data_IF_214097372635
#
_entry.id   IF_214097372635
#
_cell.length_a   1.000
_cell.length_b   1.000
_cell.length_c   1.000
_cell.angle_alpha   90.00
_cell.angle_beta   90.00
_cell.angle_gamma   90.00
#
_symmetry.space_group_name_H-M   'P 1'
#
loop_
_entity.id
_entity.type
_entity.pdbx_description
1 polymer ?
#
# COMPACT_ATOMS: atom_id res chain seq x y z
N UNK A 1 -11.12 -24.08 -10.54
CA UNK A 1 -10.58 -23.85 -11.68
C UNK A 1 -10.06 -22.96 -12.08
N UNK A 2 -8.28 -23.70 -12.24
CA UNK A 2 -7.44 -23.14 -12.52
C UNK A 2 -7.76 -21.74 -13.64
N UNK A 3 -7.50 -20.22 -13.71
CA UNK A 3 -7.86 -19.45 -14.41
C UNK A 3 -6.24 -19.44 -15.43
N UNK A 4 -6.67 -19.37 -16.87
CA UNK A 4 -5.22 -19.48 -17.52
C UNK A 4 -4.49 -18.21 -16.83
N UNK A 5 -3.11 -17.97 -16.69
CA UNK A 5 -2.22 -17.15 -16.22
C UNK A 5 -2.84 -15.33 -17.01
N UNK A 6 -2.97 -15.94 -18.20
CA UNK A 6 -3.38 -15.02 -19.25
C UNK A 6 -4.92 -14.46 -19.25
N UNK A 7 -5.58 -15.41 -18.86
CA UNK A 7 -7.35 -15.02 -18.17
C UNK A 7 -7.39 -13.95 -16.99
N UNK A 8 -6.34 -14.51 -16.10
CA UNK A 8 -6.13 -13.54 -14.90
C UNK A 8 -5.56 -12.38 -15.04
N UNK A 9 -4.70 -11.91 -16.28
CA UNK A 9 -3.54 -10.98 -16.46
C UNK A 9 -5.04 -10.18 -17.60
N UNK A 10 -5.82 -10.75 -18.27
CA UNK A 10 -6.87 -10.13 -18.63
C UNK A 10 -7.63 -9.61 -17.91
N UNK A 11 -8.18 -10.52 -16.78
CA UNK A 11 -9.57 -9.55 -15.74
C UNK A 11 -9.03 -8.46 -15.07
N UNK A 12 -7.78 -8.11 -15.54
CA UNK A 12 -7.54 -6.53 -14.71
C UNK A 12 -7.64 -5.29 -15.98
N UNK A 13 -7.71 -5.75 -16.87
CA UNK A 13 -7.96 -4.48 -18.23
C UNK A 13 -9.36 -4.38 -18.29
N UNK A 14 -9.98 -3.52 -17.55
CA UNK A 14 -11.54 -3.24 -18.30
C UNK A 14 -12.00 -3.25 -19.16
N UNK A 15 -13.28 -3.85 -19.37
CA UNK A 15 -13.72 -3.63 -20.46
C UNK A 15 -14.35 -2.36 -20.90
N UNK A 16 -14.82 -1.18 -19.49
CA UNK A 16 -15.21 -0.29 -19.69
C UNK A 16 -14.96 0.45 -18.27
N UNK A 17 -14.50 1.89 -18.50
CA UNK A 17 -14.32 3.19 -17.82
C UNK A 17 -14.95 3.16 -16.76
N UNK A 18 -15.97 2.15 -16.07
CA UNK A 18 -16.72 2.38 -14.96
C UNK A 18 -16.67 1.34 -14.35
N UNK A 19 -16.44 0.19 -14.88
CA UNK A 19 -16.31 -1.53 -14.84
C UNK A 19 -15.31 -1.68 -13.62
N UNK A 20 -14.33 -0.91 -13.48
CA UNK A 20 -13.34 -1.02 -12.09
C UNK A 20 -14.01 -0.40 -10.85
N UNK A 21 -14.55 0.70 -10.92
CA UNK A 21 -15.14 1.10 -10.46
C UNK A 21 -16.44 0.27 -9.36
N UNK A 22 -17.29 -0.12 -10.14
CA UNK A 22 -18.63 -0.71 -9.87
C UNK A 22 -18.22 -2.43 -9.22
N UNK A 23 -16.85 -2.81 -9.79
CA UNK A 23 -16.78 -4.23 -9.25
C UNK A 23 -15.51 -4.19 -8.36
N UNK A 24 -15.32 -3.47 -7.73
CA UNK A 24 -14.51 -3.31 -7.27
C UNK A 24 -13.01 -3.50 -7.55
N UNK A 25 -12.44 -3.49 -8.46
CA UNK A 25 -10.90 -3.86 -9.74
C UNK A 25 -10.32 -2.51 -8.94
N UNK A 26 -9.45 -2.86 -8.18
CA UNK A 26 -8.83 -1.50 -7.65
C UNK A 26 -7.67 -1.49 -8.55
N UNK A 27 -6.94 -2.85 -9.20
CA UNK A 27 -5.74 -2.74 -10.43
C UNK A 27 -6.08 -1.75 -11.76
N UNK A 28 -7.36 -1.95 -12.10
CA UNK A 28 -8.32 -1.00 -13.03
C UNK A 28 -8.07 0.01 -12.57
N UNK A 29 -8.80 0.50 -11.75
CA UNK A 29 -8.88 1.66 -11.08
C UNK A 29 -7.59 2.15 -11.29
N UNK A 30 -6.12 1.62 -11.34
CA UNK A 30 -5.31 2.20 -10.47
C UNK A 30 -4.90 2.31 -12.03
N UNK A 31 -4.84 1.26 -12.94
CA UNK A 31 -4.11 1.20 -14.53
C UNK A 31 -5.00 2.35 -15.40
N UNK A 32 -6.37 2.57 -15.07
CA UNK A 32 -6.94 3.79 -15.39
C UNK A 32 -6.54 5.23 -15.15
N UNK A 33 -6.33 5.71 -13.68
CA UNK A 33 -5.93 6.89 -12.99
C UNK A 33 -4.02 6.91 -13.69
N UNK A 34 -2.94 5.63 -14.03
CA UNK A 34 -2.38 6.05 -14.61
C UNK A 34 -1.97 6.48 -15.93
N UNK A 35 -2.95 6.12 -16.79
CA UNK A 35 -2.95 6.34 -18.16
C UNK A 35 -3.20 7.67 -18.40
N UNK A 36 -4.91 8.06 -17.38
CA UNK A 36 -5.11 9.61 -17.56
C UNK A 36 -4.30 10.22 -16.91
N UNK A 37 -3.20 10.46 -15.33
CA UNK A 37 -2.06 10.83 -15.22
C UNK A 37 -1.57 11.10 -16.47
N UNK A 38 -0.90 9.84 -16.96
CA UNK A 38 0.21 9.99 -18.31
C UNK A 38 -0.31 11.09 -19.47
N UNK A 39 -1.96 11.35 -19.93
CA UNK A 39 -2.52 11.96 -20.67
C UNK A 39 -2.44 13.13 -20.48
N UNK A 40 -2.86 13.68 -19.23
CA UNK A 40 -2.66 15.04 -18.15
C UNK A 40 -1.22 15.33 -18.59
N UNK A 41 -0.60 15.11 -18.30
CA UNK A 41 1.18 15.23 -18.32
C UNK A 41 1.43 15.74 -20.03
N UNK A 42 1.13 14.80 -20.58
CA UNK A 42 1.39 15.28 -21.87
C UNK A 42 0.87 16.43 -22.37
N UNK A 43 -0.47 16.55 -22.53
CA UNK A 43 -1.41 17.52 -22.57
C UNK A 43 -0.38 18.97 -22.01
N UNK A 44 0.29 19.31 -20.86
CA UNK A 44 0.93 20.13 -20.57
C UNK A 44 2.23 20.29 -20.69
N UNK A 45 2.94 19.62 -21.57
CA UNK A 45 3.88 19.75 -22.46
C UNK A 45 3.93 20.47 -23.61
N UNK A 46 2.68 20.25 -24.12
CA UNK A 46 2.41 20.77 -25.27
C UNK A 46 2.09 22.39 -25.81
N UNK A 47 1.11 22.73 -25.00
CA UNK A 47 0.85 24.43 -24.80
C UNK A 47 1.24 24.96 -23.87
N UNK A 48 1.70 26.16 -23.74
CA UNK A 48 1.51 27.29 -23.08
C UNK A 48 0.37 28.64 -23.84
N UNK A 49 -0.67 27.93 -24.16
CA UNK A 49 -2.17 28.66 -24.61
C UNK A 49 -3.14 28.49 -23.93
N UNK A 50 -3.10 27.62 -23.27
CA UNK A 50 -4.96 27.23 -22.73
C UNK A 50 -4.38 26.68 -21.38
N UNK A 51 -4.40 27.34 -20.28
CA UNK A 51 -3.93 27.13 -18.47
C UNK A 51 -5.24 27.02 -17.83
N UNK A 52 -6.60 26.65 -18.32
CA UNK A 52 -7.68 26.49 -17.60
C UNK A 52 -8.32 25.29 -16.93
N UNK A 53 -8.08 24.40 -17.94
CA UNK A 53 -9.16 23.05 -18.09
C UNK A 53 -8.11 21.99 -16.88
N UNK A 54 -6.57 22.36 -17.51
CA UNK A 54 -6.22 21.08 -16.58
C UNK A 54 -5.62 21.17 -15.71
N UNK A 55 -5.06 22.32 -15.17
CA UNK A 55 -4.92 23.13 -13.69
C UNK A 55 -6.32 23.08 -13.01
N UNK A 56 -7.35 23.16 -13.65
CA UNK A 56 -8.82 23.57 -12.53
C UNK A 56 -9.22 21.46 -12.13
N UNK A 57 -8.68 20.76 -13.45
CA UNK A 57 -9.21 19.60 -13.26
C UNK A 57 -8.00 18.82 -11.74
N UNK A 58 -7.09 19.16 -12.15
CA UNK A 58 -6.04 18.60 -10.92
C UNK A 58 -6.50 19.11 -9.69
N UNK A 59 -6.55 20.72 -9.34
CA UNK A 59 -6.99 20.97 -7.78
C UNK A 59 -8.23 20.41 -7.57
N UNK A 60 -9.32 19.97 -8.35
CA UNK A 60 -10.54 19.51 -7.95
C UNK A 60 -9.80 18.23 -7.23
N UNK A 61 -9.48 17.20 -8.07
CA UNK A 61 -8.75 16.28 -7.77
C UNK A 61 -8.15 15.81 -6.43
N UNK A 62 -7.36 16.84 -6.08
CA UNK A 62 -6.72 17.42 -4.58
C UNK A 62 -7.61 17.28 -3.44
N UNK A 63 -9.05 18.55 -3.72
CA UNK A 63 -10.14 18.62 -2.88
C UNK A 63 -10.65 17.73 -2.27
N UNK A 64 -10.94 16.74 -3.41
CA UNK A 64 -12.00 15.49 -3.04
C UNK A 64 -11.01 14.12 -2.75
N UNK A 65 -9.44 14.61 -2.67
CA UNK A 65 -8.78 13.75 -2.31
C UNK A 65 -8.44 14.76 -0.82
N UNK A 66 -8.54 15.58 -0.46
CA UNK A 66 -8.83 16.30 0.82
C UNK A 66 -9.89 15.90 1.61
N UNK A 67 -10.91 16.13 1.31
CA UNK A 67 -12.60 15.24 1.42
C UNK A 67 -12.42 13.62 1.81
N UNK A 68 -11.52 12.66 1.45
CA UNK A 68 -11.82 11.53 1.51
C UNK A 68 -10.31 11.43 2.63
N UNK A 69 -9.95 12.28 3.34
CA UNK A 69 -8.98 12.20 4.29
C UNK A 69 -9.45 12.33 5.50
N UNK A 70 -10.59 13.07 5.69
CA UNK A 70 -10.95 14.04 6.54
C UNK A 70 -12.14 12.90 7.41
N UNK A 71 -12.71 12.18 6.16
CA UNK A 71 -13.67 11.26 6.21
C UNK A 71 -12.93 10.28 6.86
N UNK A 72 -12.63 9.77 6.58
CA UNK A 72 -11.12 8.82 6.63
C UNK A 72 -11.22 8.94 8.47
N UNK A 73 -10.59 10.25 8.57
CA UNK A 73 -10.24 10.51 10.11
C UNK A 73 -11.45 10.26 11.17
N UNK A 74 -12.65 10.67 10.73
CA UNK A 74 -13.94 9.93 11.61
C UNK A 74 -14.72 8.39 11.40
N UNK A 75 -13.58 7.81 10.56
CA UNK A 75 -14.12 6.37 10.56
C UNK A 75 -13.08 5.54 11.46
N UNK A 76 -12.22 5.92 12.06
CA UNK A 76 -10.79 5.62 12.57
C UNK A 76 -11.47 5.88 14.22
N UNK A 77 -11.69 7.26 14.46
CA UNK A 77 -12.35 7.54 15.96
C UNK A 77 -13.53 6.02 16.02
N UNK A 78 -14.02 5.56 15.11
CA UNK A 78 -15.16 4.37 15.82
C UNK A 78 -14.32 3.39 15.61
N UNK A 79 -13.39 3.04 15.27
CA UNK A 79 -13.03 1.61 15.36
C UNK A 79 -12.46 1.18 16.57
N UNK A 80 -12.16 2.05 18.05
CA UNK A 80 -12.42 1.36 19.21
C UNK A 80 -13.30 1.12 19.79
N UNK A 81 -14.48 1.70 19.75
CA UNK A 81 -15.66 0.51 19.93
C UNK A 81 -16.16 -0.68 18.56
N UNK A 82 -15.79 -0.62 17.56
CA UNK A 82 -15.94 -2.21 17.14
C UNK A 82 -14.73 -3.31 17.20
N UNK A 83 -13.68 -2.71 18.00
CA UNK A 83 -12.87 -3.35 18.44
C UNK A 83 -13.40 -4.74 19.71
N UNK A 84 -13.73 -3.59 20.75
CA UNK A 84 -13.95 -3.62 21.92
C UNK A 84 -15.69 -4.94 21.47
N UNK A 85 -16.40 -4.42 20.60
CA UNK A 85 -17.75 -5.29 20.98
C UNK A 85 -16.83 -6.50 20.20
N UNK A 86 -15.96 -7.04 19.17
CA UNK A 86 -15.44 -8.54 19.08
C UNK A 86 -14.95 -8.86 19.85
N UNK A 87 -14.03 -7.96 20.64
CA UNK A 87 -13.30 -8.80 21.94
C UNK A 87 -14.01 -9.22 22.74
N UNK A 88 -15.03 -8.45 23.41
CA UNK A 88 -16.17 -8.81 24.10
C UNK A 88 -17.17 -10.02 24.11
N UNK A 89 -17.18 -10.29 22.84
CA UNK A 89 -18.06 -11.16 21.83
C UNK A 89 -17.44 -12.48 22.06
N UNK A 90 -15.96 -12.73 21.81
CA UNK A 90 -15.04 -13.69 21.99
C UNK A 90 -15.20 -13.89 23.77
N UNK A 91 -14.75 -13.43 24.08
CA UNK A 91 -14.23 -13.15 26.01
C UNK A 91 -15.85 -13.87 26.56
N UNK A 92 -16.29 -13.64 25.87
CA UNK A 92 -18.38 -13.93 26.42
C UNK A 92 -18.26 -15.04 25.72
N UNK A 93 -17.87 -15.83 24.78
CA UNK A 93 -18.34 -17.28 24.54
C UNK A 93 -16.77 -18.32 24.81
N UNK A 94 -15.58 -17.64 24.79
CA UNK A 94 -14.55 -18.77 24.87
C UNK A 94 -13.95 -18.23 26.00
N UNK A 95 -13.94 -17.69 26.65
CA UNK A 95 -13.25 -16.99 28.38
C UNK A 95 -12.06 -16.71 28.16
N UNK A 96 -11.08 -16.12 29.19
CA UNK A 96 -9.94 -15.25 28.89
C UNK A 96 -9.05 -16.59 28.79
N UNK A 97 -9.11 -17.90 28.62
CA UNK A 97 -8.06 -18.86 28.75
C UNK A 97 -7.29 -18.86 27.23
N UNK A 98 -8.26 -18.13 26.16
CA UNK A 98 -7.71 -18.30 24.87
C UNK A 98 -6.62 -17.39 24.34
N UNK A 99 -6.48 -16.31 25.53
CA UNK A 99 -4.97 -15.35 25.21
C UNK A 99 -3.80 -15.75 25.55
N UNK A 100 -3.94 -16.69 26.21
CA UNK A 100 -2.78 -17.34 26.51
C UNK A 100 -1.50 -18.26 25.29
N UNK A 101 -2.71 -18.54 24.49
CA UNK A 101 -2.31 -19.33 23.12
C UNK A 101 -1.93 -18.08 21.97
N UNK A 102 -2.94 -17.21 22.03
CA UNK A 102 -2.98 -16.16 21.27
C UNK A 102 -1.80 -15.01 21.40
N UNK A 103 -1.27 -15.04 22.82
CA UNK A 103 -0.48 -14.46 22.98
C UNK A 103 0.94 -15.00 22.27
N UNK A 104 1.26 -15.99 22.42
CA UNK A 104 2.51 -16.64 21.93
C UNK A 104 2.28 -16.24 19.99
N UNK A 105 1.09 -16.11 19.78
CA UNK A 105 1.11 -16.04 18.22
C UNK A 105 1.31 -14.55 17.76
N UNK A 106 0.54 -13.56 18.76
CA UNK A 106 0.46 -12.23 18.88
C UNK A 106 2.01 -11.69 18.80
N UNK A 107 2.98 -11.86 20.12
CA UNK A 107 4.25 -12.28 20.17
C UNK A 107 5.26 -12.10 19.02
N UNK A 108 4.57 -14.06 18.15
CA UNK A 108 5.53 -13.87 17.03
C UNK A 108 5.21 -13.59 15.80
N UNK A 109 4.02 -12.94 15.61
CA UNK A 109 3.59 -11.80 14.19
C UNK A 109 4.76 -10.56 14.35
N UNK A 110 4.12 -9.75 15.83
CA UNK A 110 4.75 -8.72 16.00
C UNK A 110 6.15 -8.74 15.86
N UNK A 111 6.90 -9.78 16.47
CA UNK A 111 8.75 -10.26 15.97
C UNK A 111 8.36 -10.13 14.69
N UNK A 112 8.22 -11.04 13.88
CA UNK A 112 8.23 -10.75 12.48
C UNK A 112 8.61 -9.71 11.44
N UNK A 113 7.06 -8.82 11.83
CA UNK A 113 6.89 -7.61 11.24
C UNK A 113 7.78 -6.62 11.86
N UNK A 114 8.78 -6.66 13.31
CA UNK A 114 9.41 -6.01 13.56
C UNK A 114 10.44 -6.01 13.17
N UNK A 115 11.13 -7.50 12.56
CA UNK A 115 12.51 -8.01 12.13
C UNK A 115 11.87 -7.07 10.39
N UNK A 116 11.41 -7.43 9.83
CA UNK A 116 10.92 -6.24 8.71
C UNK A 116 11.16 -4.81 8.49
N UNK A 117 10.48 -4.27 9.55
CA UNK A 117 10.35 -3.39 10.32
C UNK A 117 11.57 -2.14 10.33
N UNK A 118 12.47 -2.83 11.29
CA UNK A 118 13.59 -2.60 12.06
C UNK A 118 14.94 -2.78 11.75
N UNK A 119 15.02 -4.05 10.84
CA UNK A 119 16.19 -4.62 10.23
C UNK A 119 15.87 -4.72 8.87
N UNK A 120 15.44 -5.39 8.36
CA UNK A 120 15.31 -5.65 6.92
C UNK A 120 15.00 -4.39 6.31
N UNK A 121 14.20 -3.92 6.15
CA UNK A 121 13.64 -2.36 5.23
C UNK A 121 15.28 -1.01 5.70
N UNK A 122 15.41 -1.13 6.40
CA UNK A 122 15.73 0.17 6.50
C UNK A 122 17.06 -0.32 6.22
N UNK A 123 17.63 -1.73 6.45
CA UNK A 123 19.18 -1.97 6.09
C UNK A 123 19.19 -1.94 4.18
N UNK A 124 18.13 -2.47 3.92
CA UNK A 124 17.97 -1.94 2.63
C UNK A 124 18.43 -0.67 1.83
N UNK A 125 17.84 0.13 2.43
CA UNK A 125 17.07 1.40 2.68
C UNK A 125 18.60 1.81 2.49
N UNK A 126 19.19 1.51 3.68
CA UNK A 126 20.73 2.35 3.65
C UNK A 126 21.44 1.82 2.37
N UNK A 127 21.85 0.73 2.37
CA UNK A 127 22.97 -0.43 1.28
C UNK A 127 22.53 0.49 0.01
N UNK A 128 21.14 -0.28 -0.26
CA UNK A 128 21.08 0.45 -2.09
C UNK A 128 20.20 1.87 -2.42
N UNK A 129 19.50 1.88 -1.32
CA UNK A 129 19.06 3.34 -1.44
C UNK A 129 19.70 4.51 -1.19
N UNK A 130 20.72 4.16 -0.73
CA UNK A 130 21.74 5.24 0.07
C UNK A 130 20.66 6.54 1.05
N UNK A 131 19.80 5.84 2.01
CA UNK A 131 18.70 6.76 2.67
C UNK A 131 19.32 6.33 4.08
N UNK A 132 19.90 7.10 4.56
CA UNK A 132 20.43 6.30 6.21
C UNK A 132 19.27 6.06 7.28
N UNK A 133 19.49 4.72 8.06
CA UNK A 133 17.55 4.40 8.63
C UNK A 133 17.41 5.69 9.54
N UNK A 134 17.99 6.81 9.81
CA UNK A 134 17.47 7.88 10.75
C UNK A 134 16.63 9.03 9.63
N UNK A 135 17.16 9.47 8.41
CA UNK A 135 16.36 9.69 7.62
C UNK A 135 14.96 8.55 6.82
N UNK A 136 15.06 7.12 6.89
CA UNK A 136 14.27 6.44 6.16
C UNK A 136 12.93 6.04 7.38
N UNK A 137 13.50 6.37 8.40
CA UNK A 137 12.53 5.84 9.42
C UNK A 137 12.04 7.43 10.53
N UNK A 138 13.01 8.21 10.40
CA UNK A 138 13.15 9.32 11.11
C UNK A 138 11.79 10.61 10.05
N UNK A 139 11.82 10.01 8.94
CA UNK A 139 11.49 11.61 7.81
C UNK A 139 10.29 11.15 7.41
N UNK A 140 9.94 9.52 7.58
CA UNK A 140 8.96 8.46 7.11
C UNK A 140 7.73 8.42 8.36
N UNK A 141 8.01 8.97 9.73
CA UNK A 141 7.45 8.40 10.82
C UNK A 141 6.16 9.18 10.71
N UNK A 142 5.64 10.19 9.88
CA UNK A 142 4.63 10.65 10.03
C UNK A 142 3.82 9.62 9.37
N UNK A 143 3.47 8.96 8.24
CA UNK A 143 3.49 8.00 7.12
C UNK A 143 3.05 6.55 7.94
N UNK A 144 4.32 6.10 8.41
CA UNK A 144 4.21 5.37 9.67
C UNK A 144 3.31 5.31 10.79
N UNK A 145 2.95 5.83 11.03
CA UNK A 145 1.95 6.71 12.62
C UNK A 145 1.13 6.46 11.63
N UNK A 146 0.96 7.42 11.05
CA UNK A 146 -0.69 7.19 10.51
C UNK A 146 -1.18 6.15 10.15
N UNK A 147 -0.32 5.03 9.67
CA UNK A 147 -0.93 3.77 8.95
C UNK A 147 -1.20 2.79 10.06
N UNK A 148 -0.36 2.94 11.34
CA UNK A 148 -0.52 2.42 12.63
C UNK A 148 -2.32 2.52 13.52
N UNK A 149 -1.69 4.10 12.65
CA UNK A 149 -3.20 4.24 13.85
C UNK A 149 -4.72 4.51 13.04
N UNK A 150 -4.28 4.31 11.47
CA UNK A 150 -5.80 4.35 10.66
C UNK A 150 -6.12 2.83 9.69
N UNK A 151 -5.27 1.96 10.56
CA UNK A 151 -4.96 0.59 9.99
C UNK A 151 -5.09 0.82 8.35
N UNK A 152 -4.49 1.42 7.50
CA UNK A 152 -4.77 1.26 6.49
C UNK A 152 -3.55 2.04 5.41
N UNK A 153 -2.82 1.11 4.82
CA UNK A 153 -1.59 1.70 3.90
C UNK A 153 -2.31 2.60 2.40
N UNK A 154 -3.45 2.16 2.29
CA UNK A 154 -3.96 2.60 0.81
C UNK A 154 -4.61 4.28 1.35
N UNK A 155 -5.05 4.22 2.87
CA UNK A 155 -5.15 5.13 3.37
C UNK A 155 -3.99 6.65 3.86
N UNK A 156 -3.03 5.80 3.53
CA UNK A 156 -1.76 7.12 3.95
C UNK A 156 -1.08 6.99 3.39
N UNK A 157 -1.64 6.65 1.64
CA UNK A 157 -0.40 7.26 0.45
C UNK A 157 -0.15 8.65 0.43
N UNK A 158 -1.25 9.60 0.56
CA UNK A 158 -0.95 11.03 0.85
C UNK A 158 0.23 11.46 1.73
N UNK A 159 0.30 10.70 3.04
CA UNK A 159 1.79 11.01 4.13
C UNK A 159 2.56 10.48 3.46
N UNK A 160 2.57 9.17 3.00
CA UNK A 160 3.52 8.26 2.64
C UNK A 160 4.59 9.50 1.48
N UNK A 161 3.71 9.34 0.14
CA UNK A 161 4.09 11.09 -0.82
C UNK A 161 4.73 12.44 0.20
N UNK A 162 4.57 12.60 0.93
CA UNK A 162 5.09 14.21 1.73
C UNK A 162 6.44 13.66 2.38
N UNK A 163 6.06 12.09 2.90
CA UNK A 163 7.64 11.75 3.43
C UNK A 163 8.80 11.37 2.67
N UNK A 164 7.99 10.42 1.17
CA UNK A 164 8.94 10.30 0.17
C UNK A 164 10.09 11.89 -0.22
N UNK A 165 9.04 12.74 -0.29
CA UNK A 165 9.17 14.38 -0.67
C UNK A 165 10.31 15.28 0.07
N UNK A 166 10.17 14.82 1.31
CA UNK A 166 11.38 15.33 2.39
C UNK A 166 12.50 14.57 2.32
N UNK A 167 12.36 12.95 2.02
CA UNK A 167 13.52 12.12 1.86
C UNK A 167 14.08 12.35 0.28
N UNK A 168 14.15 13.14 -0.91
CA UNK A 168 14.12 13.56 -1.93
C UNK A 168 14.68 12.16 -2.61
N UNK A 169 13.25 11.66 -2.41
CA UNK A 169 12.80 10.54 -3.35
C UNK A 169 12.40 11.50 -4.95
N UNK A 170 12.03 10.74 -5.93
CA UNK A 170 11.76 11.65 -7.26
C UNK A 170 10.41 11.60 -7.47
N UNK A 171 9.29 13.00 -7.44
CA UNK A 171 7.91 12.61 -7.52
C UNK A 171 7.51 11.56 -8.52
N UNK A 172 8.30 11.00 -9.81
CA UNK A 172 7.84 10.02 -10.27
C UNK A 172 8.07 8.80 -9.84
N UNK A 173 8.74 8.23 -8.74
CA UNK A 173 9.03 7.25 -8.30
C UNK A 173 8.43 6.92 -7.02
N UNK A 174 8.19 8.00 -6.35
CA UNK A 174 7.15 7.79 -5.38
C UNK A 174 5.91 7.90 -5.08
N UNK A 175 5.09 8.22 -6.65
CA UNK A 175 3.64 8.51 -7.44
C UNK A 175 3.25 6.54 -7.87
N UNK A 176 5.09 6.26 -8.21
CA UNK A 176 4.89 4.84 -9.55
C UNK A 176 4.52 3.88 -7.89
N UNK A 177 5.34 4.16 -7.01
CA UNK A 177 5.04 2.97 -5.80
C UNK A 177 3.99 3.20 -4.93
N UNK A 178 3.13 4.88 -5.02
CA UNK A 178 2.04 4.89 -4.48
C UNK A 178 0.74 4.36 -5.16
N UNK A 179 1.12 4.10 -6.34
CA UNK A 179 -0.13 4.06 -7.74
C UNK A 179 -0.02 2.17 -7.82
N UNK A 180 1.22 1.74 -7.13
CA UNK A 180 1.19 -0.05 -7.98
C UNK A 180 1.68 -0.24 -6.43
N UNK A 181 2.90 -0.05 -5.73
CA UNK A 181 3.01 -0.61 -5.02
C UNK A 181 1.80 -1.03 -3.29
N UNK A 182 1.54 0.24 -3.45
CA UNK A 182 0.17 -0.03 -1.97
C UNK A 182 -0.56 -1.23 -2.19
N UNK A 183 -1.41 -1.39 -3.46
CA UNK A 183 -1.70 -2.49 -3.62
C UNK A 183 -0.85 -4.14 -3.62
N UNK A 184 -0.18 -3.75 -4.20
CA UNK A 184 0.63 -5.39 -4.93
C UNK A 184 1.91 -5.48 -3.85
N UNK A 185 2.27 -4.95 -2.81
CA UNK A 185 3.28 -4.73 -2.20
C UNK A 185 2.82 -5.08 -0.36
N UNK A 186 1.90 -6.25 -0.27
CA UNK A 186 1.56 -6.84 1.38
C UNK A 186 2.46 -7.56 1.92
N UNK A 187 3.90 -6.88 2.29
CA UNK A 187 4.55 -8.06 3.37
C UNK A 187 3.71 -8.33 4.31
N UNK A 188 3.19 -7.47 4.68
CA UNK A 188 2.46 -7.66 6.42
C UNK A 188 1.32 -8.88 5.85
N UNK A 189 0.49 -8.85 5.45
CA UNK A 189 -0.43 -9.32 4.76
C UNK A 189 0.09 -11.00 4.58
N UNK A 190 0.39 -11.14 3.70
CA UNK A 190 1.40 -12.42 3.66
C UNK A 190 2.46 -13.00 4.54
N UNK A 191 2.73 -11.89 5.35
CA UNK A 191 3.72 -12.69 6.62
C UNK A 191 2.23 -12.82 7.63
N UNK A 192 1.40 -12.40 7.89
CA UNK A 192 0.05 -12.65 8.29
C UNK A 192 -0.65 -14.05 8.00
N UNK A 193 -0.73 -13.93 6.89
CA UNK A 193 -1.53 -15.06 6.36
C UNK A 193 -0.67 -16.46 6.35
N UNK A 194 0.75 -16.50 6.11
CA UNK A 194 1.71 -17.79 6.55
C UNK A 194 1.61 -17.96 7.87
N UNK A 195 1.77 -16.93 8.74
CA UNK A 195 2.17 -17.20 10.12
C UNK A 195 0.42 -17.76 10.79
N UNK A 196 0.08 -16.98 10.25
CA UNK A 196 -1.67 -17.58 10.73
C UNK A 196 -1.90 -19.08 10.48
N UNK A 197 -1.57 -19.36 9.40
CA UNK A 197 -1.67 -21.09 9.00
C UNK A 197 -0.71 -21.91 9.67
N UNK A 198 0.50 -21.27 9.55
CA UNK A 198 1.18 -22.50 11.09
C UNK A 198 0.66 -22.20 12.03
N UNK A 199 0.16 -21.41 12.50
CA UNK A 199 0.18 -21.29 14.03
C UNK A 199 -1.61 -22.21 14.75
N UNK A 200 -2.29 -21.84 13.24
CA UNK A 200 -3.76 -22.26 13.54
C UNK A 200 -3.69 -24.08 13.52
N UNK A 201 -2.11 -24.40 12.41
CA UNK A 201 -2.40 -25.69 12.27
C UNK A 201 -1.99 -26.26 13.23
N UNK A 202 -0.23 -25.92 13.57
CA UNK A 202 0.29 -25.84 15.35
C UNK A 202 -0.76 -26.33 16.27
N UNK A 203 -1.92 -25.28 16.56
CA UNK A 203 -2.62 -24.98 17.68
C UNK A 203 -3.59 -26.16 18.15
N UNK A 204 -3.91 -27.26 16.80
CA UNK A 204 -4.97 -28.03 16.56
C UNK A 204 -3.91 -29.59 16.25
N UNK A 205 -3.05 -29.59 16.11
CA UNK A 205 -2.43 -30.54 16.16
C UNK A 205 -2.05 -31.08 14.96
N UNK A 206 -2.51 -30.24 13.48
CA UNK A 206 -1.99 -30.54 12.11
C UNK A 206 -0.70 -30.86 12.45
N UNK A 207 0.39 -32.27 11.74
CA UNK A 207 1.50 -31.96 11.31
C UNK A 207 1.51 -31.49 9.87
N UNK A 208 2.30 -30.35 9.67
CA UNK A 208 2.66 -29.40 8.58
C UNK A 208 3.98 -29.68 8.17
N UNK A 209 4.44 -30.50 7.01
CA UNK A 209 5.47 -31.08 6.32
C UNK A 209 6.22 -29.53 5.44
N UNK A 210 7.39 -29.46 5.45
CA UNK A 210 8.04 -28.70 4.97
C UNK A 210 7.20 -28.48 3.50
N UNK A 211 7.15 -29.30 3.07
CA UNK A 211 6.22 -29.16 1.55
C UNK A 211 5.03 -28.11 1.63
N UNK A 212 4.40 -28.51 2.49
CA UNK A 212 2.79 -27.63 2.71
C UNK A 212 3.06 -26.25 3.60
N UNK A 213 4.08 -26.40 4.22
CA UNK A 213 4.67 -25.33 4.64
C UNK A 213 4.90 -24.02 3.79
N UNK A 214 5.92 -24.52 2.30
CA UNK A 214 6.45 -23.71 1.15
C UNK A 214 5.05 -23.46 0.59
N UNK A 215 4.07 -24.50 0.48
CA UNK A 215 2.89 -24.15 -0.33
C UNK A 215 2.21 -22.87 0.28
N UNK A 216 2.01 -22.83 1.42
CA UNK A 216 1.21 -22.06 2.15
C UNK A 216 1.98 -20.65 2.35
N UNK A 217 3.14 -20.39 1.57
CA UNK A 217 3.82 -18.93 1.65
C UNK A 217 3.65 -18.97 0.25
N UNK A 218 3.65 -19.50 -0.70
CA UNK A 218 3.45 -19.62 -2.41
C UNK A 218 1.98 -18.82 -2.34
N UNK A 219 1.24 -19.19 -1.70
CA UNK A 219 -0.22 -19.48 -1.62
C UNK A 219 -0.17 -18.10 -0.89
N UNK A 220 -0.14 -17.54 0.28
CA UNK A 220 -0.07 -16.13 0.78
C UNK A 220 0.43 -15.12 -0.25
N UNK A 221 1.63 -15.15 -1.12
CA UNK A 221 2.26 -14.43 -1.89
C UNK A 221 1.31 -14.10 -2.73
N UNK A 222 0.30 -14.98 -3.22
CA UNK A 222 -0.24 -14.92 -4.48
C UNK A 222 -1.38 -13.85 -3.67
N UNK A 223 -1.71 -14.22 -3.03
CA UNK A 223 -3.51 -13.86 -2.52
C UNK A 223 -2.97 -12.89 -1.69
N UNK A 224 -1.98 -12.16 -1.03
CA UNK A 224 -1.35 -10.63 -0.58
C UNK A 224 -1.57 -9.70 -1.77
N UNK A 225 -0.80 -9.90 -3.53
CA UNK A 225 -0.90 -9.65 -4.74
C UNK A 225 -2.24 -8.85 -4.71
N UNK A 226 -3.06 -9.50 -4.70
CA UNK A 226 -4.88 -9.37 -4.72
C UNK A 226 -5.34 -8.17 -3.66
N UNK A 227 -4.78 -8.52 -2.55
CA UNK A 227 -5.52 -7.86 -1.65
C UNK A 227 -5.21 -5.92 -1.61
N UNK A 228 -6.29 -5.28 -1.29
CA UNK A 228 -6.07 -4.16 -1.47
C UNK A 228 -6.06 -3.52 -0.15
N UNK A 229 -4.77 -2.46 0.03
CA UNK A 229 -4.65 -1.86 1.46
C UNK A 229 -5.40 -1.25 2.17
N UNK A 230 -6.79 -1.83 2.26
CA UNK A 230 -8.02 -1.34 3.30
C UNK A 230 -7.55 -2.06 4.64
N UNK A 231 -8.73 -1.87 5.81
CA UNK A 231 -8.78 -2.31 6.78
C UNK A 231 -9.14 -3.55 7.22
N UNK A 232 -8.42 -4.15 7.67
CA UNK A 232 -8.49 -6.18 7.93
C UNK A 232 -8.61 -6.52 6.59
N UNK A 233 -8.01 -5.95 5.81
CA UNK A 233 -8.13 -6.72 4.39
C UNK A 233 -7.41 -8.22 4.46
N UNK A 234 -6.35 -8.73 5.04
CA UNK A 234 -5.97 -9.97 5.33
C UNK A 234 -6.88 -11.07 6.13
N UNK A 235 -8.23 -10.42 6.70
CA UNK A 235 -8.68 -11.37 7.29
C UNK A 235 -9.93 -12.07 6.09
N UNK A 236 -9.91 -10.91 5.33
CA UNK A 236 -10.70 -11.58 3.96
C UNK A 236 -10.02 -12.36 3.10
N UNK A 237 -8.92 -12.44 2.88
CA UNK A 237 -7.90 -13.85 2.17
C UNK A 237 -7.63 -14.78 2.83
N UNK A 238 -7.35 -14.86 4.27
CA UNK A 238 -7.08 -15.60 5.95
C UNK A 238 -7.65 -17.13 4.98
N UNK A 239 -9.02 -17.12 5.18
CA UNK A 239 -9.51 -18.20 4.42
C UNK A 239 -8.94 -19.01 3.35
N UNK A 240 -8.64 -18.48 2.19
CA UNK A 240 -8.10 -19.13 1.02
C UNK A 240 -7.22 -19.51 1.33
N UNK A 241 -6.19 -18.73 2.52
CA UNK A 241 -4.90 -19.31 2.30
C UNK A 241 -4.77 -20.73 3.47
N UNK A 242 -5.97 -20.70 4.60
CA UNK A 242 -5.98 -22.16 5.15
C UNK A 242 -6.33 -22.93 4.54
N UNK A 243 -7.57 -22.81 3.63
CA UNK A 243 -8.04 -23.80 2.53
C UNK A 243 -6.67 -24.28 1.41
N UNK A 244 -6.03 -23.44 1.13
CA UNK A 244 -5.40 -23.95 0.14
C UNK A 244 -3.84 -24.73 1.12
N UNK A 245 -4.01 -24.44 2.39
CA UNK A 245 -3.06 -25.15 3.68
C UNK A 245 -3.61 -26.61 3.79
N UNK A 246 -4.36 -26.98 3.67
CA UNK A 246 -5.04 -27.97 3.49
C UNK A 246 -6.46 -28.05 4.62
N UNK A 247 -6.39 -27.40 5.47
CA UNK A 247 -7.25 -27.10 6.70
C UNK A 247 -8.86 -27.32 6.46
N UNK A 248 -9.71 -28.26 7.21
CA UNK A 248 -11.17 -28.35 6.80
C UNK A 248 -11.77 -26.88 7.34
N UNK A 249 -12.59 -26.73 6.31
CA UNK A 249 -13.50 -25.72 6.04
C UNK A 249 -14.17 -25.71 7.65
N UNK A 250 -14.52 -26.47 8.32
CA UNK A 250 -15.36 -26.37 9.85
C UNK A 250 -14.57 -25.95 10.53
N UNK A 251 -12.67 -25.69 10.53
CA UNK A 251 -11.93 -25.90 11.36
C UNK A 251 -11.44 -23.96 11.10
N UNK A 252 -11.43 -23.50 9.70
CA UNK A 252 -11.17 -22.24 9.33
C UNK A 252 -12.22 -21.54 9.42
N UNK A 253 -13.48 -21.54 9.97
CA UNK A 253 -14.97 -21.06 10.33
C UNK A 253 -14.59 -20.95 11.63
N UNK A 254 -14.16 -22.01 12.78
CA UNK A 254 -14.45 -21.84 14.04
C UNK A 254 -12.55 -20.68 14.33
N UNK A 255 -11.37 -20.82 13.71
CA UNK A 255 -10.53 -19.72 13.65
C UNK A 255 -10.50 -18.48 13.91
N UNK A 256 -11.10 -18.17 12.69
CA UNK A 256 -11.24 -17.13 12.04
C UNK A 256 -11.62 -15.92 13.42
N UNK A 257 -12.77 -15.85 14.40
CA UNK A 257 -13.19 -15.61 15.56
C UNK A 257 -12.35 -14.98 16.37
N UNK A 258 -11.44 -16.55 16.49
CA UNK A 258 -10.49 -16.66 17.61
C UNK A 258 -9.18 -15.46 17.20
N UNK A 259 -8.38 -15.39 15.96
CA UNK A 259 -7.71 -14.47 15.74
C UNK A 259 -7.84 -13.27 15.91
N UNK A 260 -9.20 -12.92 15.29
CA UNK A 260 -10.08 -11.22 15.43
C UNK A 260 -9.81 -10.63 16.82
N UNK A 261 -9.67 -11.78 18.34
CA UNK A 261 -9.45 -10.72 19.26
C UNK A 261 -8.21 -9.97 19.50
N UNK A 262 -7.46 -10.74 18.58
CA UNK A 262 -5.90 -9.92 18.39
C UNK A 262 -5.65 -9.14 16.81
N UNK A 263 -6.23 -9.39 16.01
CA UNK A 263 -5.90 -8.63 14.54
C UNK A 263 -6.01 -7.24 14.92
N UNK A 264 -6.26 -6.65 15.97
CA UNK A 264 -6.76 -5.47 15.79
C UNK A 264 -5.41 -4.73 15.98
N UNK A 265 -4.37 -5.93 16.93
CA UNK A 265 -3.12 -4.79 16.72
C UNK A 265 -2.37 -5.00 15.59
N UNK A 266 -2.34 -6.47 15.69
CA UNK A 266 -1.59 -7.10 14.18
C UNK A 266 -1.93 -5.85 13.04
N UNK A 267 -2.93 -6.44 12.57
CA UNK A 267 -3.64 -5.44 11.30
C UNK A 267 -3.09 -4.10 11.46
N UNK A 268 -3.19 -3.14 12.30
CA UNK A 268 -2.15 -2.23 12.93
C UNK A 268 -1.16 -1.79 12.51
N UNK A 269 -0.16 -2.91 12.97
CA UNK A 269 1.41 -3.23 12.69
C UNK A 269 1.46 -3.56 11.40
N UNK A 270 0.59 -4.61 10.28
CA UNK A 270 0.93 -4.94 9.41
C UNK A 270 0.88 -4.04 8.02
N UNK A 271 -0.31 -2.43 8.68
CA UNK A 271 -0.40 -1.19 7.78
C UNK A 271 0.92 -0.61 7.88
N UNK A 272 1.33 -0.66 9.36
CA UNK A 272 2.91 0.14 9.17
C UNK A 272 4.22 -0.06 8.18
N UNK A 273 3.90 -2.05 8.31
CA UNK A 273 5.02 -2.65 7.83
C UNK A 273 4.85 -2.24 6.14
N UNK A 274 3.75 -2.72 5.75
CA UNK A 274 3.56 -1.85 4.35
C UNK A 274 4.01 -0.78 3.86
N UNK A 275 3.23 0.07 4.72
CA UNK A 275 4.08 1.62 4.10
C UNK A 275 5.37 1.77 4.52
N UNK A 276 6.10 1.26 5.21
CA UNK A 276 7.64 1.55 5.51
C UNK A 276 8.19 0.67 3.73
N UNK A 277 7.45 -0.78 3.92
CA UNK A 277 7.94 -1.39 2.45
C UNK A 277 7.80 -0.34 1.43
N UNK A 278 6.08 0.39 1.24
CA UNK A 278 6.02 1.18 0.07
C UNK A 278 7.41 2.62 0.00
N UNK A 279 7.61 2.94 1.07
CA UNK A 279 8.92 3.98 1.18
C UNK A 279 9.98 3.74 0.35
N UNK A 280 10.27 2.02 0.53
CA UNK A 280 11.65 1.42 0.42
C UNK A 280 11.65 1.00 -1.02
N UNK A 281 10.44 1.01 -1.66
CA UNK A 281 9.90 0.38 -3.20
C UNK A 281 10.44 1.53 -3.99
N UNK A 282 9.40 2.90 -3.42
CA UNK A 282 9.90 4.00 -3.96
C UNK A 282 11.30 4.56 -3.93
N UNK A 283 12.08 4.38 -3.10
CA UNK A 283 13.53 4.41 -2.60
C UNK A 283 14.21 3.55 -3.81
N UNK A 284 14.11 2.16 -4.01
CA UNK A 284 14.60 1.76 -4.60
C UNK A 284 14.56 1.95 -6.15
N UNK A 285 13.69 2.30 -6.52
CA UNK A 285 13.19 2.81 -7.89
C UNK A 285 13.42 3.95 -8.42
N UNK A 286 13.97 4.77 -6.99
CA UNK A 286 14.91 5.97 -7.71
C UNK A 286 16.33 5.92 -7.93
N UNK A 287 16.86 5.18 -7.21
CA UNK A 287 18.33 4.39 -7.59
C UNK A 287 18.73 3.86 -8.77
N UNK A 288 17.42 3.44 -9.42
CA UNK A 288 17.77 2.53 -10.76
C UNK A 288 17.46 3.88 -11.52
N UNK A 289 17.31 4.84 -11.55
CA UNK A 289 16.83 6.16 -12.20
C UNK A 289 18.53 6.89 -12.79
N UNK A 290 18.70 6.09 -14.26
CA UNK A 290 19.85 7.15 -15.10
C UNK A 290 19.33 8.25 -15.04
N UNK A 291 19.91 9.57 -14.36
CA UNK A 291 19.02 10.63 -14.71
C UNK A 291 18.46 11.21 -16.52
N UNK A 292 17.93 11.49 -16.72
CA UNK A 292 17.95 12.11 -18.39
C UNK A 292 18.88 13.10 -18.44
N UNK A 293 19.68 13.06 -19.49
CA UNK A 293 20.92 13.27 -19.80
C UNK A 293 20.08 14.82 -19.92
N UNK A 294 20.89 15.76 -18.93
CA UNK A 294 20.97 17.31 -18.37
C UNK A 294 21.15 18.09 -20.16
N UNK A 295 19.91 18.28 -20.97
CA UNK A 295 20.17 19.11 -22.06
C UNK A 295 20.80 20.06 -21.52
N UNK A 296 21.79 20.59 -21.55
CA UNK A 296 22.06 22.34 -20.86
C UNK A 296 21.14 23.20 -22.12
N UNK A 297 20.61 23.58 -21.71
CA UNK A 297 20.01 24.80 -22.45
C UNK A 297 21.17 25.54 -22.44
N UNK A 298 22.26 26.46 -22.79
CA UNK A 298 22.77 27.23 -22.93
C UNK A 298 21.36 28.44 -23.79
N UNK A 299 21.13 29.07 -22.98
CA UNK A 299 20.68 30.30 -22.92
C UNK A 299 21.92 31.21 -23.87
N UNK A 300 21.53 31.03 -25.49
CA UNK A 300 22.58 32.01 -26.40
C UNK A 300 21.37 33.37 -25.80
N UNK A 301 22.38 34.28 -26.11
CA UNK A 301 21.66 36.27 -25.60
C UNK A 301 20.70 36.30 -26.74
N UNK A 302 19.41 36.81 -26.42
CA UNK A 302 18.48 36.86 -27.60
C UNK A 302 18.85 38.27 -28.13
N UNK A 303 18.90 38.39 -29.53
CA UNK A 303 19.13 39.34 -30.37
C UNK A 303 18.70 40.89 -30.24
N UNK A 304 18.58 41.89 -29.92
CA UNK A 304 17.93 42.76 -29.66
C UNK A 304 16.82 43.16 -31.10
N UNK A 305 15.41 43.67 -31.01
CA UNK A 305 14.51 43.63 -31.62
C UNK A 305 13.97 45.21 -31.47
N UNK A 306 14.56 45.53 -32.78
CA UNK A 306 14.49 47.06 -32.61
C UNK A 306 12.55 47.21 -33.03
N UNK A 307 12.14 48.19 -32.23
CA UNK A 307 10.35 48.97 -32.40
C UNK A 307 10.41 49.76 -33.43
N UNK A 308 9.50 49.69 -34.49
CA UNK A 308 9.15 50.81 -34.85
C UNK A 308 8.04 51.56 -34.78
N UNK A 309 8.36 52.24 -33.48
CA UNK A 309 6.07 53.09 -33.59
C UNK A 309 7.28 54.11 -33.02
N UNK A 310 7.39 55.27 -33.47
CA UNK A 310 7.51 57.42 -33.16
C UNK A 310 7.44 57.92 -34.18
N UNK A 311 6.06 58.55 -34.73
CA UNK A 311 6.41 60.10 -35.85
C UNK A 311 7.23 60.66 -35.58
N UNK A 312 8.08 61.46 -36.27
CA UNK A 312 8.91 62.28 -35.90
C UNK A 312 7.54 64.18 -36.11
N UNK A 313 8.19 64.95 -35.83
CA UNK A 313 7.31 66.46 -35.24
C UNK A 313 8.26 66.75 -36.45
N UNK A 314 7.95 68.22 -37.16
CA UNK A 314 8.01 69.04 -38.00
C UNK A 314 9.43 69.64 -37.50
#
# INVERSE_FOLDING_TARGET
VAQSPIEYLASYIPSTIMTPFSSGNIIGVVLLALCLGAILRRLRGEADQGRGAVHTLARIIERIYRWLVQMLGWIILAVPLAVFGVVAQVVGKAGIGVFAVLWVFLAAMLLGLAIHALVYYPLVAWLVGKKSPKIYLGQGADAIMTAVSCNSSLATVPVTLRCLDRMQVSPQSARLAACVGTNLNNDGITLYEAMAALFLAQALGFDLPLGNQLLIVAASMIAGAGVAGIPEAGMIVLPLVLSAAGLPTHVIVAAIPLILTVDWIIARARSGVNVLSDMLVAILLDVGRIAPATESMALQPQSEVTNPAEPQPS
#
